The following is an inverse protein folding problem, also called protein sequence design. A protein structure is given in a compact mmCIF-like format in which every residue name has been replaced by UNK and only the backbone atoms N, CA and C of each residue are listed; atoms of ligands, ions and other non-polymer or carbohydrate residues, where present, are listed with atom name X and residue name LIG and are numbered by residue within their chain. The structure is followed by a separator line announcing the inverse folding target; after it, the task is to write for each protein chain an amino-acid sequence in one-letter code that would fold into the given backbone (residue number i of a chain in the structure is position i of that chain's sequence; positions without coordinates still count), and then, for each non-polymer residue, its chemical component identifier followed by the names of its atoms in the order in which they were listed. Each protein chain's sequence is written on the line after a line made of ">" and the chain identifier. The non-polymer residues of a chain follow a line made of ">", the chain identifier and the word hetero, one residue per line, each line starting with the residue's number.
data_IF_981321366132
#
_entry.id   IF_981321366132
#
_cell.length_a   1.000
_cell.length_b   1.000
_cell.length_c   1.000
_cell.angle_alpha   90.00
_cell.angle_beta   90.00
_cell.angle_gamma   90.00
#
_symmetry.space_group_name_H-M   'P 1'
#
loop_
_entity.id
_entity.type
_entity.pdbx_description
1 polymer ?
#
# COMPACT_ATOMS: atom_id res chain seq x y z
N UNK A 1 -19.30 1.44 5.32
CA UNK A 1 -18.00 1.01 6.00
C UNK A 1 -16.97 2.41 6.69
N UNK A 2 -16.20 2.18 7.46
CA UNK A 2 -14.99 3.11 8.07
C UNK A 2 -14.13 2.29 8.70
N UNK A 3 -12.80 3.15 8.44
CA UNK A 3 -11.68 2.79 8.44
C UNK A 3 -11.47 3.37 10.11
N UNK A 4 -11.05 2.55 11.07
CA UNK A 4 -10.81 2.59 12.48
C UNK A 4 -9.54 3.45 12.58
N UNK A 5 -8.59 2.91 11.66
CA UNK A 5 -7.43 3.32 11.52
C UNK A 5 -7.09 5.14 10.84
N UNK A 6 -5.91 5.28 10.84
CA UNK A 6 -5.78 6.43 10.09
C UNK A 6 -5.88 6.10 8.70
N UNK A 7 -6.20 7.38 8.00
CA UNK A 7 -6.17 7.67 6.68
C UNK A 7 -4.99 6.55 5.75
N UNK A 8 -5.23 5.43 5.40
CA UNK A 8 -4.03 4.57 4.78
C UNK A 8 -3.33 5.53 3.49
N UNK A 9 -4.25 6.61 2.96
CA UNK A 9 -3.80 7.25 1.80
C UNK A 9 -3.11 8.84 2.06
N UNK A 10 -2.25 8.66 3.37
CA UNK A 10 -2.02 9.92 3.94
C UNK A 10 -1.12 10.53 3.07
N UNK A 11 -0.15 9.85 2.24
CA UNK A 11 0.74 10.70 1.44
C UNK A 11 0.15 11.01 0.35
N UNK A 12 -1.18 10.63 -0.23
CA UNK A 12 -1.51 11.23 -1.43
C UNK A 12 -2.75 12.14 -0.64
N UNK A 13 -3.80 11.97 -0.15
CA UNK A 13 -4.61 13.07 -0.10
C UNK A 13 -4.93 13.15 1.58
N UNK A 14 -6.24 14.18 1.78
CA UNK A 14 -6.34 14.72 3.53
C UNK A 14 -7.17 13.54 4.15
N UNK A 15 -7.00 13.50 5.24
CA UNK A 15 -8.16 13.10 6.02
C UNK A 15 -9.34 13.50 5.84
N UNK A 16 -9.70 14.54 5.27
CA UNK A 16 -11.06 14.90 5.22
C UNK A 16 -11.67 14.41 3.84
N UNK A 17 -10.54 14.40 2.88
CA UNK A 17 -11.01 13.80 1.64
C UNK A 17 -10.97 12.57 1.38
N UNK A 18 -10.18 11.62 2.02
CA UNK A 18 -10.30 10.01 2.38
C UNK A 18 -11.84 9.77 2.66
N UNK A 19 -12.18 10.81 4.26
CA UNK A 19 -13.33 10.40 4.48
C UNK A 19 -14.20 10.60 3.02
N UNK A 20 -14.39 11.74 2.88
CA UNK A 20 -15.65 11.87 1.73
C UNK A 20 -15.44 10.88 0.52
N UNK A 21 -14.22 10.46 0.29
CA UNK A 21 -14.31 9.82 -0.88
C UNK A 21 -15.01 8.18 -0.73
N UNK A 22 -14.72 8.02 0.74
CA UNK A 22 -15.28 6.31 1.16
C UNK A 22 -16.29 6.76 1.49
N UNK A 23 -17.15 7.73 2.10
CA UNK A 23 -18.45 8.21 2.39
C UNK A 23 -18.93 8.14 0.61
N UNK A 24 -18.72 8.33 -0.51
CA UNK A 24 -19.24 8.55 -1.48
C UNK A 24 -18.96 7.52 -2.14
N UNK A 25 -18.32 6.34 -1.72
CA UNK A 25 -18.37 4.94 -2.54
C UNK A 25 -17.77 5.18 -3.53
N UNK A 26 -16.59 6.57 -3.40
CA UNK A 26 -15.55 6.79 -4.99
C UNK A 26 -14.12 5.90 -4.56
N UNK A 27 -14.06 5.26 -3.59
CA UNK A 27 -12.96 4.28 -3.16
C UNK A 27 -13.12 2.90 -3.57
N UNK A 28 -11.66 1.84 -4.46
CA UNK A 28 -11.89 0.82 -4.35
C UNK A 28 -10.89 0.38 -3.21
N UNK A 29 -11.81 -0.09 -2.43
CA UNK A 29 -11.03 -0.79 -0.93
C UNK A 29 -10.33 -1.70 -1.43
N UNK A 30 -10.41 -2.39 -2.07
CA UNK A 30 -9.69 -3.65 -2.51
C UNK A 30 -8.26 -2.41 -3.17
N UNK A 31 -8.16 -1.99 -3.81
CA UNK A 31 -6.99 -1.35 -4.30
C UNK A 31 -6.56 -0.32 -2.97
N UNK A 32 -7.41 0.06 -2.30
CA UNK A 32 -6.85 0.98 -0.76
C UNK A 32 -5.89 0.48 -0.42
N UNK A 33 -6.44 -1.27 0.17
CA UNK A 33 -5.79 -2.33 1.06
C UNK A 33 -4.40 -2.83 -0.17
N UNK A 34 -4.24 -2.94 -1.13
CA UNK A 34 -3.42 -3.23 -1.82
C UNK A 34 -1.92 -2.17 -1.71
N UNK A 35 -2.84 -0.98 -1.80
CA UNK A 35 -1.55 0.16 -1.79
C UNK A 35 -1.23 0.29 -0.19
N UNK A 36 -1.78 0.03 0.54
CA UNK A 36 -1.66 0.14 2.07
C UNK A 36 -0.09 -1.53 2.40
N UNK A 37 -0.45 -2.32 1.39
CA UNK A 37 0.27 -3.30 1.86
C UNK A 37 1.43 -3.14 1.23
N UNK A 38 1.42 -2.50 -0.11
CA UNK A 38 2.71 -2.11 -0.51
C UNK A 38 3.80 -1.14 0.20
N UNK A 39 3.10 -0.29 0.66
CA UNK A 39 3.08 1.10 1.22
C UNK A 39 4.23 0.30 2.54
N UNK A 40 3.50 -0.37 3.32
CA UNK A 40 3.88 -1.51 4.48
C UNK A 40 5.18 -2.00 3.73
N UNK A 41 5.58 -2.95 2.87
CA UNK A 41 6.27 -3.31 2.64
C UNK A 41 7.45 -2.40 2.18
N UNK A 42 7.70 -1.27 1.66
CA UNK A 42 8.62 -0.26 1.14
C UNK A 42 8.59 0.13 2.57
N UNK A 43 8.53 0.28 3.64
CA UNK A 43 8.56 1.07 4.66
C UNK A 43 9.50 0.13 5.61
N UNK A 44 9.36 -1.27 5.89
CA UNK A 44 10.21 -2.36 5.90
C UNK A 44 11.42 -2.60 5.46
N UNK A 45 11.41 -2.65 4.23
CA UNK A 45 12.68 -3.03 3.49
C UNK A 45 13.42 -1.66 3.94
N UNK A 46 13.02 -0.19 3.83
CA UNK A 46 13.48 0.84 3.99
C UNK A 46 14.56 0.92 5.04
N UNK A 47 13.61 0.11 6.62
CA UNK A 47 14.42 0.04 7.57
C UNK A 47 15.19 -1.45 7.60
N UNK A 48 15.42 -1.77 6.62
CA UNK A 48 16.64 -3.17 6.50
C UNK A 48 15.43 -4.43 7.00
N UNK A 49 14.56 -4.38 6.98
CA UNK A 49 14.14 -5.52 7.40
C UNK A 49 13.95 -7.01 5.71
N UNK A 50 14.84 -7.72 6.01
CA UNK A 50 14.56 -8.78 4.84
C UNK A 50 13.16 -8.48 4.13
N UNK A 51 13.74 -9.00 2.95
CA UNK A 51 12.16 -9.53 1.98
C UNK A 51 11.37 -10.60 2.76
N UNK A 52 11.64 -11.24 3.17
CA UNK A 52 10.73 -12.38 3.41
C UNK A 52 10.43 -12.49 4.67
N UNK A 53 10.93 -12.00 5.85
CA UNK A 53 10.46 -11.15 7.23
C UNK A 53 9.55 -9.83 6.75
N UNK A 54 9.81 -9.14 5.71
CA UNK A 54 8.75 -7.96 5.79
C UNK A 54 7.17 -8.63 5.57
N UNK A 55 7.62 -9.41 4.26
CA UNK A 55 6.01 -10.08 4.10
C UNK A 55 5.60 -10.89 4.78
N UNK A 56 6.33 -12.09 6.10
CA UNK A 56 5.63 -12.75 6.89
C UNK A 56 5.00 -11.54 7.97
N UNK A 57 5.53 -10.37 8.19
CA UNK A 57 5.24 -9.18 9.13
C UNK A 57 3.76 -8.88 8.44
N UNK A 58 3.81 -8.51 7.36
CA UNK A 58 2.39 -8.22 6.80
C UNK A 58 1.27 -9.25 6.56
N UNK A 59 1.72 -10.36 6.55
CA UNK A 59 1.00 -11.72 6.11
C UNK A 59 0.17 -11.83 7.50
N UNK A 60 1.11 -11.57 9.00
CA UNK A 60 0.66 -11.59 10.11
C UNK A 60 -0.87 -10.52 10.53
N UNK A 61 -0.76 -9.61 9.97
CA UNK A 61 -1.53 -8.42 9.97
C UNK A 61 -2.62 -8.58 8.98
N UNK A 62 -2.43 -9.06 7.83
CA UNK A 62 -3.42 -9.15 7.14
C UNK A 62 -3.88 -11.24 6.96
N UNK A 63 -4.27 -11.42 8.14
CA UNK A 63 -4.59 -13.02 7.88
C UNK A 63 -5.12 -13.36 6.96
N UNK A 64 -6.67 -12.76 6.74
CA UNK A 64 -7.38 -13.28 5.40
C UNK A 64 -6.69 -13.38 4.14
N UNK A 65 -5.73 -13.09 3.78
CA UNK A 65 -4.96 -13.16 3.15
C UNK A 65 -4.02 -14.46 3.08
N UNK A 66 -3.98 -15.28 1.64
CA UNK A 66 -2.58 -15.72 1.52
C UNK A 66 -1.42 -15.35 1.79
N UNK A 67 -0.57 -15.98 1.92
CA UNK A 67 0.60 -15.45 1.97
C UNK A 67 0.93 -15.22 0.58
N UNK A 68 1.03 -16.06 -0.37
CA UNK A 68 1.20 -15.83 -2.09
C UNK A 68 0.29 -14.72 -2.67
N UNK A 69 -1.07 -14.31 -1.64
CA UNK A 69 -1.31 -13.53 -2.46
C UNK A 69 -1.12 -12.28 -2.13
N UNK A 70 -0.42 -12.11 -1.18
CA UNK A 70 0.60 -10.94 -0.47
C UNK A 70 1.60 -10.82 -1.36
N UNK A 71 2.40 -11.62 -1.58
CA UNK A 71 3.74 -11.94 -1.75
C UNK A 71 3.41 -11.09 -3.83
N UNK A 72 2.33 -11.33 -4.30
CA UNK A 72 1.49 -11.14 -5.64
C UNK A 72 1.28 -9.74 -5.54
N UNK A 73 0.59 -9.44 -4.62
CA UNK A 73 0.43 -7.59 -4.33
C UNK A 73 1.57 -6.72 -4.31
N UNK A 74 2.61 -7.30 -3.59
CA UNK A 74 3.77 -6.81 -3.57
C UNK A 74 4.53 -6.81 -4.72
N UNK A 75 4.59 -7.89 -5.74
CA UNK A 75 5.83 -7.81 -6.88
C UNK A 75 4.88 -7.29 -7.99
N UNK A 76 3.63 -7.58 -8.31
CA UNK A 76 2.81 -6.89 -9.33
C UNK A 76 2.56 -5.89 -9.43
N UNK A 77 1.88 -5.31 -8.18
CA UNK A 77 1.19 -3.93 -7.98
C UNK A 77 1.73 -2.95 -8.59
N UNK A 78 1.38 -2.04 -9.03
CA UNK A 78 2.31 -1.13 -9.84
C UNK A 78 1.50 0.65 -9.61
N UNK A 79 2.11 1.24 -9.24
CA UNK A 79 1.58 2.90 -9.52
C UNK A 79 1.18 3.78 -10.79
N UNK A 80 0.36 4.24 -11.14
CA UNK A 80 0.16 4.74 -11.94
C UNK A 80 1.50 5.44 -12.25
N UNK A 81 1.86 5.80 -13.26
CA UNK A 81 3.00 6.72 -13.92
C UNK A 81 3.10 8.10 -13.32
N UNK A 82 1.87 8.78 -12.97
CA UNK A 82 1.84 10.26 -12.54
C UNK A 82 2.11 9.76 -11.25
N UNK A 83 1.83 9.05 -10.11
CA UNK A 83 2.14 9.05 -9.16
C UNK A 83 3.20 8.27 -8.67
N UNK A 84 4.39 7.54 -9.31
CA UNK A 84 5.20 6.72 -9.21
C UNK A 84 6.41 7.53 -8.53
N UNK A 85 7.52 7.01 -7.22
CA UNK A 85 8.51 7.90 -6.93
C UNK A 85 9.09 8.25 -8.40
N UNK A 86 9.74 9.46 -8.08
CA UNK A 86 10.87 9.62 -9.02
C UNK A 86 12.22 9.13 -8.66
N UNK A 87 13.02 8.43 -8.31
CA UNK A 87 13.79 7.62 -7.96
C UNK A 87 14.18 7.39 -9.54
N UNK A 88 15.05 7.50 -9.31
CA UNK A 88 15.26 6.91 -10.54
C UNK A 88 15.45 7.37 -11.43
N UNK A 89 15.23 7.53 -11.33
CA UNK A 89 15.06 7.93 -12.62
C UNK A 89 16.02 8.05 -12.58
N UNK A 90 16.03 7.63 -12.88
CA UNK A 90 16.48 7.95 -13.44
C UNK A 90 17.04 7.60 -13.74
N UNK A 91 16.77 7.55 -14.31
CA UNK A 91 17.55 7.08 -14.26
C UNK A 91 17.55 6.89 -15.29
N UNK A 92 17.41 6.96 -15.42
CA UNK A 92 17.10 6.84 -16.66
C UNK A 92 17.37 7.13 -17.42
N UNK A 93 17.26 6.93 -17.29
CA UNK A 93 17.24 7.40 -17.94
C UNK A 93 18.30 7.60 -18.62
#
# INVERSE_FOLDING_TARGET
>A
MKYNEANPLNSLISDEMFEQLLKLDLLNLTEVRNFEIRNKYEILRANEVTSNDAIATIHHEYKSLAYLTIRKIIYSYKLPVNIQPKVNHISNI
#
